data_IF_735904015268
#
_entry.id   IF_735904015268
#
_cell.length_a   1.000
_cell.length_b   1.000
_cell.length_c   1.000
_cell.angle_alpha   90.00
_cell.angle_beta   90.00
_cell.angle_gamma   90.00
#
_symmetry.space_group_name_H-M   'P 1'
#
loop_
_entity.id
_entity.type
_entity.pdbx_description
1 polymer ?
#
# COMPACT_ATOMS: atom_id res chain seq x y z
N UNK A 1 12.62 13.41 -32.84
CA UNK A 1 11.61 13.78 -32.20
C UNK A 1 10.96 12.25 -32.08
N UNK A 2 10.94 11.58 -31.13
CA UNK A 2 10.62 10.45 -30.65
C UNK A 2 8.63 10.86 -30.03
N UNK A 3 8.34 10.05 -30.40
CA UNK A 3 6.70 9.32 -30.13
C UNK A 3 6.55 9.19 -29.00
N UNK A 4 5.97 9.48 -27.96
CA UNK A 4 5.82 9.19 -26.66
C UNK A 4 4.31 8.54 -26.48
N UNK A 5 4.73 6.95 -26.51
CA UNK A 5 3.44 6.25 -26.46
C UNK A 5 2.82 6.61 -25.07
N UNK A 6 1.63 7.48 -25.42
CA UNK A 6 0.55 7.53 -24.62
C UNK A 6 -0.45 6.23 -24.17
N UNK A 7 0.30 5.64 -22.91
CA UNK A 7 0.38 4.49 -22.69
C UNK A 7 -1.09 4.80 -22.05
N UNK A 8 -1.99 3.69 -21.75
CA UNK A 8 -3.55 3.59 -21.34
C UNK A 8 -3.30 4.25 -19.69
N UNK A 9 -3.12 5.60 -19.16
CA UNK A 9 -3.43 5.27 -18.09
C UNK A 9 -3.99 5.17 -17.26
N UNK A 10 -4.47 3.68 -16.70
CA UNK A 10 -5.93 3.56 -15.94
C UNK A 10 -6.16 5.11 -15.00
N UNK A 11 -7.68 4.97 -15.59
CA UNK A 11 -7.48 6.44 -14.14
C UNK A 11 -7.70 5.77 -12.14
N UNK A 12 -6.40 6.37 -11.21
CA UNK A 12 -6.72 5.92 -10.32
C UNK A 12 -7.48 6.07 -9.52
N UNK A 13 -7.97 5.37 -9.11
CA UNK A 13 -9.34 5.65 -7.96
C UNK A 13 -8.79 6.37 -6.55
N UNK A 14 -9.46 7.38 -6.20
CA UNK A 14 -8.99 7.64 -5.45
C UNK A 14 -8.65 6.69 -3.52
N UNK A 15 -8.08 7.40 -2.77
CA UNK A 15 -6.90 6.50 -1.85
C UNK A 15 -8.22 5.76 -0.88
N UNK A 16 -9.36 6.31 -0.67
CA UNK A 16 -10.06 5.86 0.20
C UNK A 16 -11.40 4.73 -1.59
N UNK A 17 -11.31 5.14 -2.43
CA UNK A 17 -11.80 4.05 -3.22
C UNK A 17 -11.21 2.66 -3.11
N UNK A 18 -9.89 3.02 -3.59
CA UNK A 18 -8.92 1.59 -3.73
C UNK A 18 -9.02 0.67 -2.41
N UNK A 19 -8.96 1.61 -1.03
CA UNK A 19 -8.38 0.94 0.29
C UNK A 19 -10.22 -0.23 0.76
N UNK A 20 -11.16 0.60 0.14
CA UNK A 20 -12.77 0.46 0.84
C UNK A 20 -12.84 -1.03 -0.22
N UNK A 21 -12.72 -0.67 -1.65
CA UNK A 21 -12.86 -2.10 -1.86
C UNK A 21 -11.78 -3.51 -1.87
N UNK A 22 -10.41 -3.08 -1.39
CA UNK A 22 -9.35 -3.75 -1.26
C UNK A 22 -9.71 -4.33 0.26
N UNK A 23 -10.50 -3.73 1.09
CA UNK A 23 -10.76 -4.25 2.43
C UNK A 23 -12.05 -5.52 2.51
N UNK A 24 -13.07 -4.94 1.43
CA UNK A 24 -14.13 -5.97 1.48
C UNK A 24 -13.76 -6.94 0.62
N UNK A 25 -12.62 -6.92 -0.80
CA UNK A 25 -11.97 -8.21 -1.23
C UNK A 25 -11.97 -9.22 -0.12
N UNK A 26 -11.36 -8.75 0.98
CA UNK A 26 -10.77 -9.64 1.65
C UNK A 26 -11.39 -9.83 3.33
N UNK A 27 -12.73 -9.38 3.16
CA UNK A 27 -13.56 -9.96 4.09
C UNK A 27 -13.61 -8.84 5.29
N UNK A 28 -12.60 -7.66 5.09
CA UNK A 28 -12.78 -6.73 6.26
C UNK A 28 -14.11 -5.92 6.00
N UNK A 29 -14.31 -5.27 7.13
CA UNK A 29 -15.15 -4.16 7.01
C UNK A 29 -14.63 -2.74 6.39
N UNK A 30 -15.29 -1.86 5.44
CA UNK A 30 -14.57 -0.57 5.40
C UNK A 30 -13.95 0.05 6.24
N UNK A 31 -14.60 -0.09 7.34
CA UNK A 31 -14.16 0.53 8.89
C UNK A 31 -13.31 -0.23 9.87
N UNK A 32 -13.10 -1.25 8.89
CA UNK A 32 -11.86 -1.93 9.79
C UNK A 32 -11.04 -1.45 10.58
N UNK A 33 -10.76 -1.94 11.65
CA UNK A 33 -9.67 -1.48 12.96
C UNK A 33 -8.09 -1.96 12.44
N UNK A 34 -7.43 -0.97 12.83
CA UNK A 34 -5.93 -0.90 12.90
C UNK A 34 -5.93 -2.71 12.87
N UNK A 35 -6.10 -3.02 14.36
CA UNK A 35 -5.62 -4.53 14.77
C UNK A 35 -6.29 -5.43 13.70
N UNK A 36 -7.64 -5.54 12.83
CA UNK A 36 -8.07 -6.53 11.64
C UNK A 36 -7.48 -6.29 10.80
N UNK A 37 -6.47 -5.00 9.97
CA UNK A 37 -6.28 -4.64 9.24
C UNK A 37 -4.94 -5.57 8.94
N UNK A 38 -4.14 -5.51 10.44
CA UNK A 38 -2.66 -5.66 10.69
C UNK A 38 -2.92 -7.16 10.73
N UNK A 39 -3.97 -8.43 11.14
CA UNK A 39 -3.88 -9.74 11.20
C UNK A 39 -3.93 -10.11 9.75
N UNK A 40 -4.70 -9.40 8.71
CA UNK A 40 -4.87 -9.27 7.62
C UNK A 40 -3.21 -9.03 6.58
N UNK A 41 -2.85 -8.41 6.80
CA UNK A 41 -1.65 -7.79 6.59
C UNK A 41 -0.50 -8.32 6.32
N UNK A 42 -0.25 -9.07 7.84
CA UNK A 42 0.54 -9.92 8.08
C UNK A 42 0.44 -11.35 7.46
N UNK A 43 -0.61 -11.92 7.10
CA UNK A 43 -0.80 -12.97 6.63
C UNK A 43 -0.62 -12.69 5.03
N UNK A 44 -0.95 -12.22 4.44
CA UNK A 44 -0.60 -11.50 2.96
C UNK A 44 1.00 -11.67 2.81
N UNK A 45 1.40 -10.91 3.69
CA UNK A 45 2.57 -10.50 3.70
C UNK A 45 3.77 -11.55 3.60
N UNK A 46 3.39 -12.30 4.12
CA UNK A 46 4.31 -14.01 4.24
C UNK A 46 3.96 -14.67 3.05
N UNK A 47 3.39 -14.72 2.08
CA UNK A 47 3.30 -14.89 0.61
C UNK A 47 3.84 -14.05 -0.48
N UNK A 48 4.98 -14.33 -1.13
CA UNK A 48 5.56 -13.48 -2.34
C UNK A 48 3.99 -13.09 -3.34
N UNK A 49 2.99 -14.04 -3.49
CA UNK A 49 2.48 -13.63 -4.56
C UNK A 49 1.50 -12.53 -3.97
N UNK A 50 1.09 -12.56 -3.06
CA UNK A 50 0.23 -11.67 -2.24
C UNK A 50 0.63 -10.64 -1.49
N UNK A 51 2.40 -10.33 -1.36
CA UNK A 51 3.35 -9.35 -0.56
C UNK A 51 2.38 -7.88 -0.75
N UNK A 52 2.44 -7.75 -2.29
CA UNK A 52 1.90 -6.43 -2.39
C UNK A 52 0.60 -6.01 -1.95
N UNK A 53 -0.06 -6.63 -2.04
CA UNK A 53 -1.56 -6.75 -1.62
C UNK A 53 -1.51 -6.69 -0.43
N UNK A 54 -1.14 -7.21 0.58
CA UNK A 54 -0.70 -7.20 1.95
C UNK A 54 -0.06 -5.56 2.07
N UNK A 55 0.54 -4.82 1.57
CA UNK A 55 1.19 -3.57 1.38
C UNK A 55 0.13 -2.50 1.00
N UNK A 56 -0.65 -3.18 0.16
CA UNK A 56 -1.52 -1.80 -0.38
C UNK A 56 -2.90 -1.68 0.68
N UNK A 57 -3.18 -2.99 1.57
CA UNK A 57 -3.77 -2.85 2.56
C UNK A 57 -3.23 -2.29 3.86
N UNK A 58 -1.68 -1.98 4.19
CA UNK A 58 -1.43 -1.28 4.91
C UNK A 58 -1.17 0.23 4.65
N UNK A 59 -1.00 0.12 3.44
CA UNK A 59 -0.49 2.02 3.25
C UNK A 59 -1.80 2.44 3.05
N UNK A 60 -3.27 2.00 2.46
CA UNK A 60 -3.61 2.59 2.51
C UNK A 60 -4.10 3.06 0.63
N UNK A 61 -3.24 2.44 -0.05
CA UNK A 61 -3.04 3.14 -1.36
C UNK A 61 -2.79 2.22 -2.45
N UNK A 62 -2.70 2.13 -3.65
CA UNK A 62 -2.11 1.16 -4.79
C UNK A 62 -0.89 1.20 -4.81
N UNK A 63 -0.01 -0.07 -4.87
CA UNK A 63 1.45 0.21 -4.98
C UNK A 63 1.59 -0.96 -6.29
N UNK A 64 2.63 0.03 -6.91
CA UNK A 64 2.77 -0.77 -8.08
C UNK A 64 4.23 -1.51 -7.96
N UNK A 65 4.82 -2.22 -8.71
CA UNK A 65 6.07 -3.21 -8.82
C UNK A 65 7.45 -2.45 -8.88
N UNK A 66 7.20 -0.68 -9.50
CA UNK A 66 8.10 0.19 -9.44
C UNK A 66 8.43 0.66 -7.91
N UNK A 67 6.80 0.78 -7.31
CA UNK A 67 7.58 1.81 -6.06
C UNK A 67 8.51 1.34 -5.53
N UNK A 68 9.35 2.63 -5.33
CA UNK A 68 11.16 1.93 -5.07
C UNK A 68 11.17 1.94 -3.78
N UNK A 69 9.69 2.61 -2.76
CA UNK A 69 10.09 2.81 -1.07
C UNK A 69 9.59 1.64 -0.55
N UNK A 70 8.49 0.81 -1.19
CA UNK A 70 7.71 -0.39 -0.95
C UNK A 70 8.57 -1.71 -1.53
N UNK A 71 8.65 -1.97 -2.41
CA UNK A 71 9.25 -2.99 -3.09
C UNK A 71 9.87 -3.67 -2.51
N UNK A 72 11.77 -2.75 -1.76
CA UNK A 72 12.11 -3.11 -0.83
C UNK A 72 11.62 -3.90 0.50
N UNK A 73 10.90 -2.91 1.13
CA UNK A 73 10.09 -3.98 2.36
C UNK A 73 9.56 -5.04 1.93
N UNK A 74 8.56 -5.25 1.06
CA UNK A 74 8.03 -6.47 0.58
C UNK A 74 9.22 -7.85 0.09
N UNK A 75 10.31 -7.17 -0.62
CA UNK A 75 10.65 -8.16 -1.81
C UNK A 75 12.18 -8.46 -0.46
N UNK A 76 12.71 -8.09 0.42
CA UNK A 76 13.94 -8.34 0.96
C UNK A 76 13.49 -9.36 1.95
N UNK A 77 14.54 -10.68 1.50
CA UNK A 77 14.53 -11.89 1.85
C UNK A 77 15.36 -11.74 3.42
N UNK A 78 14.79 -12.56 4.48
CA UNK A 78 15.12 -12.41 5.67
C UNK A 78 13.90 -11.61 6.98
N UNK A 79 13.46 -10.58 6.41
CA UNK A 79 12.15 -9.89 6.90
C UNK A 79 10.79 -10.56 6.92
N UNK A 80 10.35 -10.74 8.16
CA UNK A 80 9.28 -11.56 9.15
C UNK A 80 8.25 -10.86 8.29
N UNK A 81 7.06 -11.16 7.96
CA UNK A 81 5.94 -10.42 7.71
C UNK A 81 5.31 -9.04 8.77
N UNK A 82 6.07 -9.42 9.90
CA UNK A 82 5.68 -8.56 10.86
C UNK A 82 6.34 -7.57 10.96
N UNK A 83 7.70 -7.85 10.26
CA UNK A 83 8.25 -6.93 10.34
C UNK A 83 8.29 -5.84 9.03
N UNK A 84 7.73 -6.69 7.87
CA UNK A 84 7.13 -6.09 7.05
C UNK A 84 6.31 -5.26 7.59
N UNK A 85 5.24 -5.72 7.93
CA UNK A 85 3.73 -4.94 8.12
C UNK A 85 4.34 -3.81 9.25
N UNK A 86 5.19 -3.49 9.96
CA UNK A 86 5.94 -2.39 10.94
C UNK A 86 6.36 -1.62 9.85
N UNK A 87 7.45 -1.93 8.96
CA UNK A 87 8.06 -0.81 8.02
C UNK A 87 7.10 -0.15 7.51
N UNK A 88 6.20 -0.85 7.06
CA UNK A 88 4.87 -0.31 5.85
C UNK A 88 4.15 0.68 6.96
N UNK A 89 3.72 0.63 8.11
CA UNK A 89 3.20 1.30 8.78
C UNK A 89 3.69 2.57 9.13
N UNK A 90 4.98 2.81 9.30
CA UNK A 90 6.16 3.87 9.49
C UNK A 90 6.29 4.58 7.79
N UNK A 91 5.93 3.65 7.28
CA UNK A 91 6.74 4.57 5.82
C UNK A 91 5.03 5.56 5.54
N UNK A 92 4.04 4.48 5.90
CA UNK A 92 2.56 5.54 5.91
C UNK A 92 2.36 6.66 6.58
N UNK A 93 2.64 6.25 7.93
CA UNK A 93 3.14 7.79 8.83
C UNK A 93 3.82 8.81 7.99
N UNK A 94 4.74 8.35 7.45
CA UNK A 94 5.66 9.20 6.65
C UNK A 94 4.82 10.28 5.51
N UNK A 95 4.31 9.19 4.73
CA UNK A 95 3.39 9.62 3.40
C UNK A 95 2.65 10.29 4.03
N UNK A 96 1.66 10.29 4.97
CA UNK A 96 0.76 11.04 6.15
C UNK A 96 0.90 12.53 6.59
N UNK A 97 2.19 12.13 6.85
CA UNK A 97 3.06 13.60 7.21
C UNK A 97 3.46 14.79 6.37
N UNK A 98 4.13 13.95 4.92
CA UNK A 98 4.03 14.96 3.68
C UNK A 98 2.90 15.25 3.07
N UNK A 99 1.89 14.87 3.19
CA UNK A 99 0.76 15.30 2.69
C UNK A 99 0.22 16.60 3.81
N UNK A 100 0.16 16.53 5.20
CA UNK A 100 -0.69 17.17 5.83
C UNK A 100 0.82 18.43 5.37
N UNK A 101 2.16 18.63 5.58
CA UNK A 101 2.84 19.44 5.23
C UNK A 101 2.48 19.89 3.58
N UNK A 102 2.85 19.83 2.89
CA UNK A 102 2.25 19.98 1.21
C UNK A 102 1.10 20.34 1.18
N UNK A 103 -0.08 20.29 2.03
CA UNK A 103 -1.18 20.84 2.09
C UNK A 103 -1.35 22.55 2.20
N UNK A 104 -0.29 22.78 3.16
CA UNK A 104 -0.32 24.51 3.84
C UNK A 104 0.82 25.40 2.86
N UNK A 105 0.69 25.38 1.17
CA UNK A 105 1.36 25.81 0.46
C UNK A 105 0.10 25.84 -0.44
N UNK A 106 -0.87 25.76 -0.19
CA UNK A 106 -1.99 26.28 -1.18
C UNK A 106 -2.86 27.93 -0.59
#
# INVERSE_FOLDING_TARGET
MAEERAGFQRPQPTRDNWTSRLRQEHGLHTDASMEEVEQKAISLLGSPPTAITGAELVLGRRVDAGDKEITPIIATPGLSPEDRFRLLLLRKSVEDMQEEQGGEKG
#
